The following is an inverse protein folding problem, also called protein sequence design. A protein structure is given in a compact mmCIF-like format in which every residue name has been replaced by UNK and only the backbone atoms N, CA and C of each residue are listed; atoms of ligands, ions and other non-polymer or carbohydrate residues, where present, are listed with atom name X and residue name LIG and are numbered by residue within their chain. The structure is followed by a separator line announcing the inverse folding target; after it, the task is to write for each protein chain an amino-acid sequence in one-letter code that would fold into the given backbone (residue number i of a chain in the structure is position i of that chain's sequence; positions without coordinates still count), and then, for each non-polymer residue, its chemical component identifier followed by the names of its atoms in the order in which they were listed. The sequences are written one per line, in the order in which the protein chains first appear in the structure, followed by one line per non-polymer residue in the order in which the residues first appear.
data_IF_108815783432
#
_entry.id   IF_108815783432
#
_cell.length_a   1.000
_cell.length_b   1.000
_cell.length_c   1.000
_cell.angle_alpha   90.00
_cell.angle_beta   90.00
_cell.angle_gamma   90.00
#
_symmetry.space_group_name_H-M   'P 1'
#
loop_
_entity.id
_entity.type
_entity.pdbx_description
1 polymer ?
#
# COMPACT_ATOMS: atom_id res chain seq x y z
N UNK A 1 8.01 9.25 1.68
CA UNK A 1 7.68 9.65 2.71
C UNK A 1 7.40 7.99 3.46
N UNK A 2 8.58 7.49 4.42
CA UNK A 2 8.14 6.38 4.77
C UNK A 2 9.25 5.63 6.14
N UNK A 3 8.31 7.05 7.22
CA UNK A 3 9.17 6.58 8.72
C UNK A 3 7.93 7.01 9.81
N UNK A 4 6.80 6.23 9.70
CA UNK A 4 6.34 6.07 10.55
C UNK A 4 6.60 5.34 11.85
N UNK A 5 6.71 5.69 12.86
CA UNK A 5 7.42 5.44 13.87
C UNK A 5 6.41 4.85 15.17
N UNK A 6 6.97 3.45 15.76
CA UNK A 6 6.22 2.62 16.54
C UNK A 6 7.02 3.30 17.99
N UNK A 7 6.32 3.67 18.85
CA UNK A 7 6.16 3.62 20.16
C UNK A 7 5.66 3.17 21.16
N UNK A 8 6.13 1.96 22.31
CA UNK A 8 5.35 1.44 23.18
C UNK A 8 4.28 0.30 22.56
N UNK A 9 4.71 -0.21 21.56
CA UNK A 9 3.47 -1.24 21.14
C UNK A 9 2.76 -0.35 20.43
N UNK A 10 2.51 1.18 19.69
CA UNK A 10 1.85 1.82 19.31
C UNK A 10 2.11 1.70 17.49
N UNK A 11 1.12 1.31 16.73
CA UNK A 11 1.40 1.13 15.10
C UNK A 11 0.79 2.39 14.80
N UNK A 12 1.49 3.37 14.13
CA UNK A 12 0.93 4.28 13.45
C UNK A 12 0.88 4.19 12.53
N UNK A 13 -0.46 5.13 11.28
CA UNK A 13 -0.67 4.80 9.63
C UNK A 13 -1.34 6.06 9.63
N UNK A 14 -1.13 6.24 8.37
CA UNK A 14 -1.66 7.44 7.43
C UNK A 14 -3.29 7.02 7.71
N UNK A 15 -4.15 8.36 8.07
CA UNK A 15 -5.69 8.21 7.89
C UNK A 15 -6.87 7.48 6.72
N UNK A 16 -6.69 6.48 6.71
CA UNK A 16 -7.83 6.11 5.97
C UNK A 16 -9.35 6.17 5.71
N UNK A 17 -10.01 4.94 6.02
CA UNK A 17 -11.55 5.08 6.72
C UNK A 17 -12.43 6.58 7.37
N UNK A 18 -11.46 6.52 8.40
CA UNK A 18 -11.51 7.33 9.31
C UNK A 18 -11.66 9.04 8.66
N UNK A 19 -10.60 9.58 7.99
CA UNK A 19 -10.82 10.52 7.35
C UNK A 19 -11.90 11.23 6.80
N UNK A 20 -12.66 10.32 6.55
CA UNK A 20 -14.28 10.81 6.49
C UNK A 20 -14.82 11.57 7.57
N UNK A 21 -14.86 10.66 8.65
CA UNK A 21 -15.61 10.77 10.13
C UNK A 21 -15.04 12.28 10.50
N UNK A 22 -13.13 12.94 10.25
CA UNK A 22 -12.73 13.68 10.93
C UNK A 22 -13.58 15.12 10.30
N UNK A 23 -13.52 15.04 8.65
CA UNK A 23 -13.62 15.71 7.57
C UNK A 23 -15.45 16.78 8.29
N UNK A 24 -15.81 15.90 8.58
CA UNK A 24 -17.08 15.64 8.73
C UNK A 24 -17.47 16.72 10.03
N UNK A 25 -16.66 16.40 11.15
CA UNK A 25 -16.79 16.99 12.43
C UNK A 25 -16.03 18.38 12.37
N UNK A 26 -15.42 18.27 11.45
CA UNK A 26 -14.37 19.72 11.30
C UNK A 26 -14.74 20.38 10.37
N UNK A 27 -15.76 21.82 10.93
CA UNK A 27 -16.33 22.53 10.17
C UNK A 27 -15.85 23.50 9.03
N UNK A 28 -14.53 23.57 9.00
CA UNK A 28 -13.26 24.00 8.30
C UNK A 28 -13.08 22.88 6.78
N UNK A 29 -13.06 23.81 5.58
CA UNK A 29 -12.63 23.23 4.74
C UNK A 29 -11.25 22.79 4.52
N UNK A 30 -10.70 21.75 5.53
CA UNK A 30 -9.46 21.43 5.45
C UNK A 30 -9.15 20.19 4.29
N UNK A 31 -8.33 20.49 3.08
CA UNK A 31 -7.73 19.25 2.71
C UNK A 31 -6.72 18.60 3.66
N UNK A 32 -6.81 17.05 4.12
CA UNK A 32 -6.14 16.17 4.70
C UNK A 32 -5.70 14.87 3.86
N UNK A 33 -4.24 14.74 3.28
CA UNK A 33 -3.85 13.87 3.18
C UNK A 33 -4.13 12.70 3.66
N UNK A 34 -4.75 11.32 2.90
CA UNK A 34 -5.02 10.06 3.53
C UNK A 34 -4.49 8.31 3.14
N UNK A 35 -4.70 7.82 3.39
CA UNK A 35 -4.09 6.38 2.94
C UNK A 35 -4.79 5.65 1.32
N UNK A 36 -5.43 6.69 0.62
CA UNK A 36 -6.46 5.95 0.23
C UNK A 36 -5.59 6.01 -0.88
N UNK A 37 -5.39 4.46 -1.85
CA UNK A 37 -4.57 4.34 -2.76
C UNK A 37 -5.58 3.27 -3.77
N UNK A 38 -5.08 2.90 -4.99
CA UNK A 38 -5.55 1.96 -5.84
C UNK A 38 -4.80 1.16 -5.95
N UNK A 39 -3.39 0.81 -5.43
CA UNK A 39 -2.60 -0.44 -6.44
C UNK A 39 -2.88 -1.28 -6.56
N UNK A 40 -3.10 -2.00 -7.70
CA UNK A 40 -3.80 -3.04 -7.76
C UNK A 40 -2.57 -4.21 -7.42
N UNK A 41 -3.14 -5.50 -7.02
CA UNK A 41 -2.12 -6.62 -6.89
C UNK A 41 -1.85 -7.64 -8.21
N UNK A 42 -2.59 -7.12 -9.09
CA UNK A 42 -2.88 -7.70 -10.41
C UNK A 42 -2.16 -6.81 -11.77
N UNK A 43 -1.41 -7.12 -12.55
CA UNK A 43 -0.85 -6.12 -13.26
C UNK A 43 -1.61 -5.49 -14.58
N UNK A 44 -2.63 -5.64 -14.43
CA UNK A 44 -4.21 -5.27 -14.80
C UNK A 44 -4.40 -3.61 -14.41
N UNK A 45 -4.23 -2.20 -14.79
CA UNK A 45 -4.10 -1.11 -14.46
C UNK A 45 -5.64 -1.28 -14.40
N UNK A 46 -6.32 -1.98 -14.05
CA UNK A 46 -8.23 -1.43 -14.18
C UNK A 46 -8.21 -2.26 -12.94
N UNK A 47 -7.87 -1.93 -11.33
CA UNK A 47 -8.58 -2.07 -10.16
C UNK A 47 -9.39 -1.05 -10.31
N UNK A 48 -10.35 -0.92 -10.21
CA UNK A 48 -12.22 -0.59 -9.64
C UNK A 48 -11.81 -0.09 -8.08
N UNK A 49 -10.84 -1.24 -7.43
CA UNK A 49 -11.10 -1.50 -6.21
C UNK A 49 -10.00 -0.54 -5.30
N UNK A 50 -10.24 0.83 -4.31
CA UNK A 50 -9.69 0.92 -3.52
C UNK A 50 -9.68 0.87 -2.15
N UNK A 51 -8.09 0.87 -1.53
CA UNK A 51 -7.56 0.30 -0.66
C UNK A 51 -7.04 1.50 0.48
N UNK A 52 -7.00 1.04 2.08
CA UNK A 52 -6.07 2.19 2.71
C UNK A 52 -4.83 1.35 3.52
N UNK A 53 -3.77 1.98 4.17
CA UNK A 53 -3.04 1.95 5.07
C UNK A 53 -2.71 0.85 6.26
N UNK A 54 -4.04 0.77 6.40
CA UNK A 54 -5.12 0.04 7.95
C UNK A 54 -4.40 -1.43 7.84
N UNK A 55 -3.55 -1.70 8.76
CA UNK A 55 -2.58 -2.90 9.17
C UNK A 55 -3.32 -3.91 9.18
N UNK A 56 -4.74 -3.44 9.80
CA UNK A 56 -6.06 -4.40 10.77
C UNK A 56 -7.11 -5.26 9.31
N UNK A 57 -6.89 -4.62 8.58
CA UNK A 57 -8.20 -4.41 7.39
C UNK A 57 -7.29 -4.72 5.93
N UNK A 58 -7.38 -5.83 5.08
CA UNK A 58 -7.05 -5.98 3.56
C UNK A 58 -7.82 -5.62 2.77
N UNK A 59 -9.30 -5.07 3.41
CA UNK A 59 -10.61 -5.17 2.46
C UNK A 59 -10.70 -3.43 1.66
N UNK A 60 -11.41 -3.96 0.56
CA UNK A 60 -11.35 -2.92 -0.14
C UNK A 60 -12.63 -1.66 0.40
N UNK A 61 -12.31 -0.39 0.05
CA UNK A 61 -12.99 0.81 0.33
C UNK A 61 -14.11 0.90 -0.16
N UNK A 62 -15.70 0.99 0.19
CA UNK A 62 -16.75 1.41 -0.62
C UNK A 62 -16.59 2.60 -0.67
N UNK A 63 -16.36 3.46 -1.93
CA UNK A 63 -16.11 4.91 -2.06
C UNK A 63 -17.80 5.16 -2.80
N UNK A 64 -18.87 4.64 -2.69
CA UNK A 64 -20.10 5.06 -2.68
C UNK A 64 -20.64 6.44 -1.73
N UNK A 65 -19.93 6.36 -0.53
CA UNK A 65 -20.29 7.62 -0.06
C UNK A 65 -19.47 9.18 -0.19
N UNK A 66 -18.24 8.85 -1.06
CA UNK A 66 -17.40 9.98 -1.23
C UNK A 66 -17.02 10.17 -2.98
N UNK A 67 -17.59 10.13 -3.59
CA UNK A 67 -17.77 10.10 -5.08
C UNK A 67 -16.18 11.34 -5.44
N UNK A 68 -15.38 10.73 -6.19
CA UNK A 68 -14.27 11.08 -6.87
C UNK A 68 -14.54 12.70 -7.62
N UNK A 69 -14.10 13.19 -7.48
CA UNK A 69 -13.79 14.80 -8.20
C UNK A 69 -13.71 14.74 -9.40
N UNK A 70 -14.92 14.70 -10.72
CA UNK A 70 -15.00 14.58 -11.88
C UNK A 70 -14.47 14.43 -12.86
N UNK A 71 -12.76 15.30 -12.33
CA UNK A 71 -12.00 16.01 -13.07
C UNK A 71 -10.47 15.68 -12.38
N UNK A 72 -10.29 14.23 -11.55
CA UNK A 72 -9.37 13.34 -11.54
C UNK A 72 -9.57 12.50 -12.85
N UNK A 73 -9.06 12.63 -13.82
CA UNK A 73 -8.50 11.85 -15.20
C UNK A 73 -8.55 10.68 -14.44
N UNK A 74 -9.66 9.28 -14.34
CA UNK A 74 -8.66 7.74 -14.76
C UNK A 74 -8.26 7.72 -15.50
N UNK A 75 -6.69 8.27 -15.28
CA UNK A 75 -5.29 8.35 -16.09
C UNK A 75 -5.21 6.80 -15.61
N UNK A 76 -4.59 6.23 -17.02
CA UNK A 76 -3.92 4.67 -16.74
C UNK A 76 -2.74 4.55 -15.66
N UNK A 77 -3.13 5.50 -15.08
CA UNK A 77 -1.32 5.74 -13.32
C UNK A 77 -2.11 5.21 -12.74
N UNK A 78 -1.43 4.60 -11.88
CA UNK A 78 -1.79 4.28 -10.39
C UNK A 78 -2.42 5.80 -9.11
N UNK A 79 -3.28 6.02 -8.40
CA UNK A 79 -3.55 6.54 -7.77
C UNK A 79 -2.73 6.28 -6.41
N UNK A 80 -1.53 7.41 -6.10
CA UNK A 80 -0.56 7.05 -4.80
C UNK A 80 -0.90 7.54 -3.50
N UNK A 81 -2.24 8.60 -3.71
CA UNK A 81 -2.34 9.05 -2.23
C UNK A 81 -3.88 10.03 -2.89
N UNK A 82 -5.12 9.90 -2.09
CA UNK A 82 -5.75 10.74 -2.14
C UNK A 82 -6.49 11.71 -1.25
N UNK A 83 -7.06 12.60 -1.77
CA UNK A 83 -7.28 13.68 -0.42
C UNK A 83 -8.86 13.64 0.03
N UNK A 84 -9.28 14.42 0.76
CA UNK A 84 -10.75 14.46 0.67
C UNK A 84 -10.47 16.30 1.24
N UNK A 85 -11.54 16.46 0.48
CA UNK A 85 -12.27 17.69 0.61
C UNK A 85 -13.91 17.85 0.72
N UNK A 86 -14.39 18.63 1.27
CA UNK A 86 -15.85 19.00 1.08
C UNK A 86 -16.39 17.56 0.99
N UNK A 87 -15.82 16.43 0.98
CA UNK A 87 -16.95 15.06 0.90
C UNK A 87 -16.59 14.61 -0.32
N UNK A 88 -15.46 14.92 -1.03
CA UNK A 88 -15.43 14.43 -2.11
C UNK A 88 -13.48 14.36 -2.20
N UNK A 89 -13.41 12.65 -3.18
CA UNK A 89 -11.75 12.60 -2.96
C UNK A 89 -11.42 13.19 -4.15
N UNK A 90 -10.43 13.41 -4.30
CA UNK A 90 -9.01 14.08 -4.59
C UNK A 90 -7.92 13.08 -5.37
N UNK A 91 -8.27 12.11 -6.49
CA UNK A 91 -6.96 11.37 -6.23
C UNK A 91 -5.94 12.31 -7.38
N UNK A 92 -4.71 11.47 -6.84
CA UNK A 92 -3.33 12.62 -6.87
C UNK A 92 -2.49 11.45 -7.53
N UNK A 93 -1.68 11.38 -8.68
CA UNK A 93 -0.73 10.61 -8.72
C UNK A 93 0.76 11.02 -8.45
N UNK A 94 0.75 12.01 -8.04
CA UNK A 94 2.06 12.40 -7.48
C UNK A 94 2.10 13.42 -6.14
N UNK A 95 2.92 13.29 -5.07
CA UNK A 95 2.98 13.82 -3.66
C UNK A 95 3.94 15.68 -4.59
N UNK A 96 2.33 16.40 -4.28
CA UNK A 96 3.28 17.90 -5.17
C UNK A 96 2.77 18.93 -3.91
N UNK A 97 2.42 18.39 -3.05
CA UNK A 97 1.94 19.62 -1.99
C UNK A 97 2.47 19.33 -0.12
N UNK A 98 3.05 20.27 -0.05
CA UNK A 98 4.03 20.31 1.60
C UNK A 98 3.24 21.14 2.60
N UNK A 99 1.99 22.04 1.77
CA UNK A 99 1.54 22.45 2.75
C UNK A 99 -0.04 21.94 3.37
N UNK A 100 -0.18 20.32 3.08
CA UNK A 100 -1.41 19.86 3.07
C UNK A 100 -1.23 18.62 4.53
N UNK A 101 -2.56 18.93 5.35
CA UNK A 101 -2.77 18.61 6.51
C UNK A 101 -2.38 17.23 6.60
N UNK A 102 -0.98 15.97 7.54
CA UNK A 102 -1.22 15.05 7.51
C UNK A 102 -1.81 14.65 9.24
N UNK A 103 -2.97 13.52 8.84
CA UNK A 103 -3.71 12.83 9.94
C UNK A 103 -2.86 11.32 10.14
N UNK A 104 -2.55 11.10 11.14
CA UNK A 104 -2.15 9.56 11.28
C UNK A 104 -3.38 8.75 12.61
N UNK A 105 -3.88 8.17 11.92
CA UNK A 105 -4.32 7.04 13.12
C UNK A 105 -3.57 5.80 13.49
N UNK A 106 -3.61 5.33 15.03
CA UNK A 106 -2.99 4.32 15.72
C UNK A 106 -3.62 3.14 16.12
N UNK A 107 -3.30 2.26 16.46
CA UNK A 107 -3.56 1.30 17.04
C UNK A 107 -2.57 0.65 18.34
N UNK A 108 -3.02 0.01 19.35
CA UNK A 108 -2.32 -0.66 20.43
C UNK A 108 -2.38 -2.31 19.59
N UNK A 109 -1.28 -2.74 19.08
CA UNK A 109 -0.88 -3.96 18.41
C UNK A 109 -0.94 -4.62 19.72
N UNK A 110 -1.85 -5.70 19.52
CA UNK A 110 -1.82 -7.05 20.78
C UNK A 110 -0.85 -7.94 19.95
N UNK A 111 -0.23 -8.54 21.18
CA UNK A 111 0.82 -9.40 20.36
C UNK A 111 0.04 -10.37 19.49
N UNK A 112 0.89 -10.66 18.81
CA UNK A 112 -0.04 -11.33 17.37
C UNK A 112 0.86 -12.62 17.59
N UNK A 113 0.09 -14.08 17.33
CA UNK A 113 0.93 -15.24 17.33
C UNK A 113 1.64 -14.86 15.87
N UNK A 114 2.51 -15.18 15.56
CA UNK A 114 2.90 -15.18 13.95
C UNK A 114 2.55 -16.20 13.13
N UNK A 115 2.57 -17.38 13.50
CA UNK A 115 1.45 -18.39 13.21
C UNK A 115 0.23 -18.09 12.83
N UNK A 116 -0.82 -17.10 13.16
CA UNK A 116 -1.96 -16.96 13.00
C UNK A 116 -2.15 -16.08 11.57
N UNK A 117 -1.28 -15.95 11.35
CA UNK A 117 -0.73 -14.78 10.16
C UNK A 117 -1.01 -15.62 8.55
N UNK A 118 -1.83 -15.02 7.92
CA UNK A 118 -2.34 -15.97 6.54
C UNK A 118 -1.29 -14.90 5.28
N UNK A 119 -0.91 -15.72 4.58
CA UNK A 119 0.06 -15.23 3.30
C UNK A 119 -1.41 -15.92 2.18
N UNK A 120 -1.43 -15.33 0.84
CA UNK A 120 -2.06 -15.81 -0.05
C UNK A 120 -1.01 -15.25 -1.41
N UNK A 121 -1.27 -16.62 -2.36
CA UNK A 121 0.01 -15.91 -3.57
C UNK A 121 -1.06 -14.86 -3.85
N UNK A 122 0.27 -14.06 -4.68
CA UNK A 122 -0.23 -13.03 -5.73
C UNK A 122 -0.87 -13.68 -6.97
N UNK A 123 -1.88 -14.10 -7.37
CA UNK A 123 -2.36 -15.04 -8.49
C UNK A 123 -2.98 -14.21 -9.34
N UNK A 124 -2.22 -13.86 -10.25
CA UNK A 124 -2.72 -14.53 -11.71
C UNK A 124 -1.59 -14.12 -13.13
N UNK A 125 -1.62 -14.99 -13.92
CA UNK A 125 -1.41 -15.23 -15.00
C UNK A 125 0.88 -14.40 -15.10
N UNK A 126 1.63 -15.66 -15.11
CA UNK A 126 2.90 -15.19 -15.90
C UNK A 126 3.26 -13.59 -15.67
N UNK A 127 3.75 -13.27 -14.85
CA UNK A 127 4.25 -11.46 -14.61
C UNK A 127 5.61 -11.56 -15.87
N UNK A 128 5.07 -11.37 -17.12
CA UNK A 128 5.19 -10.39 -18.24
C UNK A 128 5.42 -9.23 -17.99
N UNK A 129 6.55 -8.61 -17.57
CA UNK A 129 6.58 -7.53 -17.37
C UNK A 129 6.54 -6.82 -18.72
N UNK A 130 5.25 -6.04 -18.78
CA UNK A 130 5.34 -4.91 -19.57
C UNK A 130 6.39 -3.48 -19.21
N UNK A 131 7.39 -4.20 -19.79
CA UNK A 131 8.24 -2.70 -19.99
C UNK A 131 7.65 -2.00 -20.49
N UNK A 132 8.04 -0.28 -20.34
CA UNK A 132 7.28 0.94 -20.85
C UNK A 132 6.48 1.24 -20.12
N UNK A 133 6.78 1.04 -18.14
CA UNK A 133 6.60 2.50 -18.02
C UNK A 133 7.11 2.97 -16.78
N UNK A 134 8.54 3.60 -16.44
CA UNK A 134 9.58 3.85 -15.54
C UNK A 134 8.87 4.88 -14.09
N UNK A 135 7.86 5.28 -14.46
CA UNK A 135 7.02 6.52 -13.48
C UNK A 135 6.28 6.42 -12.72
N UNK A 136 6.30 4.35 -12.05
CA UNK A 136 6.24 4.39 -10.79
C UNK A 136 6.91 4.48 -9.69
N UNK A 137 6.54 5.57 -8.90
CA UNK A 137 6.93 6.18 -7.45
C UNK A 137 7.49 5.14 -6.86
N UNK A 138 8.72 4.62 -6.47
CA UNK A 138 8.85 3.20 -5.37
C UNK A 138 8.19 3.16 -4.16
N UNK A 139 7.59 1.81 -4.38
CA UNK A 139 7.02 1.77 -2.97
C UNK A 139 8.04 1.51 -2.10
N UNK A 140 7.27 1.62 -0.45
CA UNK A 140 7.94 1.69 0.59
C UNK A 140 8.32 0.47 0.68
N UNK A 141 9.73 -0.24 0.98
CA UNK A 141 10.23 -1.31 0.74
C UNK A 141 11.84 -1.36 1.61
N UNK A 142 11.62 -2.47 2.30
CA UNK A 142 12.74 -3.43 2.84
C UNK A 142 13.51 -4.64 2.32
N UNK A 143 14.79 -4.96 2.55
CA UNK A 143 15.42 -5.85 1.62
C UNK A 143 15.99 -6.82 2.94
N UNK A 144 16.05 -8.07 2.39
CA UNK A 144 16.71 -9.53 3.13
C UNK A 144 16.88 -10.30 2.12
N UNK A 145 18.11 -10.96 2.69
CA UNK A 145 18.82 -12.41 2.14
C UNK A 145 18.28 -13.53 2.90
N UNK A 146 17.06 -14.69 2.16
CA UNK A 146 17.12 -15.60 2.89
C UNK A 146 17.07 -16.84 2.21
N UNK A 147 17.22 -18.19 2.14
CA UNK A 147 17.44 -19.36 2.03
C UNK A 147 16.10 -19.82 1.20
N UNK A 148 15.11 -19.37 1.68
CA UNK A 148 13.49 -20.26 1.49
C UNK A 148 12.81 -19.02 1.32
N UNK A 149 11.83 -19.34 0.27
CA UNK A 149 10.86 -18.37 0.13
C UNK A 149 9.83 -18.66 1.73
N UNK A 150 9.99 -19.59 2.30
CA UNK A 150 9.32 -19.41 3.79
C UNK A 150 9.28 -18.52 4.63
N UNK A 151 11.17 -18.49 5.07
CA UNK A 151 11.98 -17.44 5.46
C UNK A 151 11.50 -16.13 5.37
N UNK A 152 11.53 -15.84 3.87
CA UNK A 152 10.82 -14.26 3.70
C UNK A 152 9.62 -14.28 4.04
N UNK A 153 8.58 -14.90 3.95
CA UNK A 153 7.43 -14.74 4.33
C UNK A 153 7.37 -14.83 5.68
N UNK A 154 7.96 -15.57 6.91
CA UNK A 154 8.32 -15.40 8.08
C UNK A 154 8.70 -13.78 8.78
N UNK A 155 9.88 -13.81 8.39
CA UNK A 155 9.99 -11.97 8.12
C UNK A 155 9.44 -11.08 7.63
N UNK A 156 8.18 -11.55 6.95
CA UNK A 156 7.31 -9.84 6.69
C UNK A 156 6.04 -9.95 7.59
N UNK A 157 5.57 -12.04 8.19
CA UNK A 157 4.65 -11.94 9.31
C UNK A 157 5.05 -11.15 10.61
N UNK A 158 6.85 -11.49 11.44
CA UNK A 158 7.02 -10.37 12.41
C UNK A 158 7.02 -9.10 11.48
N UNK A 159 6.91 -8.79 11.01
CA UNK A 159 6.93 -7.01 10.68
C UNK A 159 5.45 -6.74 10.20
N UNK A 160 5.01 -5.99 11.43
CA UNK A 160 3.33 -5.32 11.36
C UNK A 160 3.35 -4.16 10.30
N UNK A 161 4.48 -3.30 9.69
CA UNK A 161 4.34 -2.57 8.57
C UNK A 161 4.24 -3.46 6.95
N UNK A 162 4.80 -4.54 7.10
CA UNK A 162 4.64 -5.70 5.62
C UNK A 162 3.54 -6.26 5.62
N UNK A 163 3.41 -5.85 4.20
CA UNK A 163 2.18 -6.13 3.42
C UNK A 163 2.21 -7.12 2.57
N UNK A 164 3.42 -7.20 1.83
CA UNK A 164 3.45 -8.50 1.23
C UNK A 164 5.30 -8.68 0.60
N UNK A 165 5.37 -10.07 -0.36
CA UNK A 165 6.75 -9.85 -0.40
C UNK A 165 7.54 -10.61 -1.83
N UNK A 166 8.12 -10.37 -2.40
CA UNK A 166 8.81 -10.08 -3.40
C UNK A 166 9.93 -10.92 -3.44
N UNK A 167 9.73 -12.97 -3.22
CA UNK A 167 10.96 -13.58 -3.23
C UNK A 167 12.08 -13.65 -4.73
N UNK A 168 13.07 -13.92 -5.38
CA UNK A 168 13.82 -14.31 -6.04
C UNK A 168 14.91 -15.88 -5.15
N UNK A 169 14.21 -16.83 -6.09
CA UNK A 169 14.93 -17.96 -5.86
C UNK A 169 16.43 -18.46 -6.70
N UNK A 170 16.82 -17.61 -7.12
CA UNK A 170 18.12 -17.48 -7.82
C UNK A 170 19.03 -17.08 -7.23
N UNK A 171 18.49 -15.98 -6.32
CA UNK A 171 19.41 -14.81 -5.88
C UNK A 171 19.08 -15.24 -3.96
N UNK A 172 17.96 -15.44 -3.31
CA UNK A 172 17.73 -15.62 -2.29
C UNK A 172 17.17 -14.15 -1.87
N UNK A 173 16.93 -12.97 -2.83
CA UNK A 173 16.60 -11.61 -2.51
C UNK A 173 15.69 -12.11 -2.18
N UNK A 174 14.87 -11.17 -0.85
CA UNK A 174 13.71 -10.71 -0.33
C UNK A 174 13.63 -9.82 -0.16
N UNK A 175 12.11 -8.88 -1.10
CA UNK A 175 11.84 -7.76 -0.76
C UNK A 175 10.73 -7.74 0.19
N UNK A 176 10.67 -7.26 1.20
CA UNK A 176 9.57 -6.79 1.59
C UNK A 176 8.69 -5.29 1.42
N UNK A 177 7.47 -5.53 1.10
CA UNK A 177 6.29 -4.46 0.88
C UNK A 177 5.61 -3.61 2.30
N UNK A 178 6.12 -2.55 2.02
CA UNK A 178 5.73 -2.21 3.66
C UNK A 178 4.29 -0.80 3.15
N UNK A 179 3.99 -1.01 4.48
CA UNK A 179 2.69 -0.28 4.80
C UNK A 179 1.06 -0.35 3.58
N UNK A 180 1.37 -0.97 2.14
CA UNK A 180 0.04 -0.54 1.23
C UNK A 180 0.72 -2.19 0.59
N UNK A 181 0.25 -2.63 0.36
CA UNK A 181 0.24 -3.61 -1.21
C UNK A 181 0.83 -2.75 -2.10
N UNK A 182 2.13 -3.18 -2.91
CA UNK A 182 2.33 -2.48 -4.05
C UNK A 182 3.07 -3.32 -4.95
N UNK A 183 3.93 -2.87 -6.07
CA UNK A 183 4.23 -3.43 -6.87
C UNK A 183 5.49 -3.93 -6.59
N UNK A 184 6.73 -4.59 -7.15
CA UNK A 184 7.78 -4.60 -7.07
C UNK A 184 8.51 -3.71 -7.48
N UNK A 185 9.69 -3.10 -6.84
CA UNK A 185 10.14 -1.99 -6.53
C UNK A 185 11.11 -2.04 -8.46
N UNK A 186 10.99 -0.62 -9.41
CA UNK A 186 11.34 -1.00 -10.61
C UNK A 186 12.83 -1.74 -10.99
N UNK A 187 13.53 -1.03 -10.02
CA UNK A 187 15.06 -1.42 -9.88
C UNK A 187 15.09 -2.68 -9.46
N UNK A 188 14.02 -3.33 -9.25
CA UNK A 188 14.45 -5.44 -9.24
C UNK A 188 13.32 -5.97 -10.71
N UNK A 189 12.92 -4.72 -11.42
CA UNK A 189 12.23 -5.37 -12.44
C UNK A 189 13.01 -5.15 -13.81
N UNK A 190 14.15 -6.24 -13.77
CA UNK A 190 14.94 -6.54 -14.87
C UNK A 190 14.01 -7.88 -15.57
N UNK A 191 14.07 -7.73 -16.73
CA UNK A 191 13.79 -9.01 -17.92
C UNK A 191 14.82 -10.02 -17.66
N UNK A 192 14.34 -11.33 -17.35
CA UNK A 192 14.35 -12.47 -16.95
C UNK A 192 14.67 -12.75 -15.80
N UNK A 193 14.00 -11.90 -14.65
CA UNK A 193 14.24 -12.25 -13.01
C UNK A 193 12.85 -12.78 -12.55
N UNK A 194 13.01 -14.35 -12.84
CA UNK A 194 11.67 -14.33 -11.62
C UNK A 194 11.46 -14.33 -10.66
N UNK A 195 10.23 -13.46 -9.94
CA UNK A 195 10.20 -13.04 -8.72
C UNK A 195 8.59 -14.09 -7.99
N UNK A 196 8.63 -14.63 -6.65
CA UNK A 196 7.28 -14.79 -6.03
C UNK A 196 6.81 -13.97 -5.76
N UNK A 197 5.56 -13.79 -5.80
CA UNK A 197 4.82 -12.82 -4.71
C UNK A 197 4.05 -13.53 -3.77
N UNK A 198 3.78 -12.96 -2.31
CA UNK A 198 3.12 -13.33 -1.46
C UNK A 198 2.76 -12.27 -0.46
N UNK A 199 1.03 -11.95 -0.45
CA UNK A 199 0.51 -10.63 0.14
C UNK A 199 -0.24 -11.62 1.25
N UNK A 200 0.13 -10.54 2.36
CA UNK A 200 -0.29 -10.74 4.23
C UNK A 200 -2.15 -10.55 3.76
N UNK A 201 -2.81 -11.37 4.27
CA UNK A 201 -4.93 -11.36 4.89
C UNK A 201 -4.58 -11.40 5.68
#
# INVERSE_FOLDING_TARGET
MCRLRNINNQVNFLIGRNAFALVESTLEAQTIWTSFHNFAPADVFSSSDWYDADPRTNKPVNLTRFPLKKHAETSNTPVLVAQVLRRKLIASTQFRNPGVRVVCEYYLEPQKNIHVIKFQDCREEQWVLRSEDTSINPACYSEATTATLLLCIHGCAGNVHCRSVYYNPTSGKCVFILYVHAYLPAQYKKPGRRWTCCRKT
#
